data_IF_191754751272
#
_entry.id   IF_191754751272
#
_cell.length_a   1.000
_cell.length_b   1.000
_cell.length_c   1.000
_cell.angle_alpha   90.00
_cell.angle_beta   90.00
_cell.angle_gamma   90.00
#
_symmetry.space_group_name_H-M   'P 1'
#
loop_
_entity.id
_entity.type
_entity.pdbx_description
1 polymer ?
#
# COMPACT_ATOMS: atom_id res chain seq x y z
N UNK A 1 10.79 15.98 28.68
CA UNK A 1 9.25 16.57 28.65
C UNK A 1 8.81 16.98 27.41
N UNK A 2 9.72 17.58 26.15
CA UNK A 2 9.12 18.10 25.19
C UNK A 2 9.20 17.33 23.83
N UNK A 3 9.18 15.83 23.92
CA UNK A 3 9.36 15.44 22.72
C UNK A 3 7.47 14.72 22.87
N UNK A 4 7.61 14.12 23.57
CA UNK A 4 5.97 13.39 24.04
C UNK A 4 4.73 14.58 23.75
N UNK A 5 5.57 15.91 24.29
CA UNK A 5 4.26 17.06 23.84
C UNK A 5 3.92 17.51 22.48
N UNK A 6 5.46 16.97 21.80
CA UNK A 6 5.51 17.62 20.28
C UNK A 6 4.67 15.85 19.48
N UNK A 7 4.42 14.90 20.34
CA UNK A 7 4.04 13.82 19.67
C UNK A 7 2.53 13.97 19.76
N UNK A 8 2.02 14.81 20.82
CA UNK A 8 0.87 14.54 20.68
C UNK A 8 0.47 16.02 20.36
N UNK A 9 0.73 17.15 20.28
CA UNK A 9 0.41 18.07 19.18
C UNK A 9 0.18 17.87 17.89
N UNK A 10 1.33 16.83 17.12
CA UNK A 10 1.38 16.45 16.12
C UNK A 10 0.10 15.00 15.77
N UNK A 11 -0.38 14.97 16.81
CA UNK A 11 -0.92 13.03 16.17
C UNK A 11 -2.00 14.50 16.89
N UNK A 12 -2.62 15.46 17.47
CA UNK A 12 -4.18 16.06 17.71
C UNK A 12 -4.04 16.90 16.40
N UNK A 13 -2.98 17.50 15.60
CA UNK A 13 -2.90 18.30 14.97
C UNK A 13 -3.69 17.27 13.02
N UNK A 14 -2.78 15.99 13.44
CA UNK A 14 -3.30 15.10 12.09
C UNK A 14 -4.93 14.54 12.51
N UNK A 15 -5.01 14.55 13.57
CA UNK A 15 -6.62 14.13 14.26
C UNK A 15 -7.83 15.09 13.30
N UNK A 16 -7.19 16.56 13.57
CA UNK A 16 -8.11 18.06 13.00
C UNK A 16 -8.06 17.66 11.87
N UNK A 17 -6.68 17.67 11.47
CA UNK A 17 -6.66 17.60 9.55
C UNK A 17 -7.43 16.49 8.91
N UNK A 18 -7.71 15.27 10.07
CA UNK A 18 -8.51 13.99 9.59
C UNK A 18 -9.83 14.36 9.41
N UNK A 19 -10.13 14.85 10.43
CA UNK A 19 -11.50 15.05 10.62
C UNK A 19 -12.17 16.16 9.61
N UNK A 20 -11.74 17.58 9.25
CA UNK A 20 -11.62 18.17 8.50
C UNK A 20 -11.97 17.70 7.21
N UNK A 21 -11.32 17.50 6.69
CA UNK A 21 -10.88 16.64 5.74
C UNK A 21 -11.96 15.77 4.90
N UNK A 22 -12.70 14.62 6.28
CA UNK A 22 -13.67 13.20 6.20
C UNK A 22 -15.11 14.67 5.36
N UNK A 23 -14.99 15.83 6.14
CA UNK A 23 -16.49 16.65 5.91
C UNK A 23 -16.06 17.69 4.24
N UNK A 24 -15.38 17.73 3.95
CA UNK A 24 -14.84 18.41 2.50
C UNK A 24 -14.36 17.87 1.94
N UNK A 25 -13.65 16.87 1.73
CA UNK A 25 -13.12 16.45 0.58
C UNK A 25 -13.33 15.30 0.68
N UNK A 26 -13.70 14.47 -0.89
CA UNK A 26 -13.14 13.05 -0.86
C UNK A 26 -12.32 12.09 -0.12
N UNK A 27 -13.43 10.95 0.32
CA UNK A 27 -12.62 10.30 1.08
C UNK A 27 -11.62 9.43 1.13
N UNK A 28 -10.91 9.51 -0.13
CA UNK A 28 -10.16 8.96 -1.12
C UNK A 28 -8.73 9.73 -0.72
N UNK A 29 -9.05 11.26 -1.17
CA UNK A 29 -7.92 12.05 -0.98
C UNK A 29 -7.64 12.36 0.29
N UNK A 30 -8.93 12.58 1.64
CA UNK A 30 -8.25 12.62 2.61
C UNK A 30 -7.40 11.06 2.98
N UNK A 31 -7.80 9.83 2.76
CA UNK A 31 -6.79 8.91 3.10
C UNK A 31 -5.45 9.35 2.36
N UNK A 32 -5.27 9.10 1.41
CA UNK A 32 -3.83 9.71 0.82
C UNK A 32 -3.11 10.70 1.65
N UNK A 33 -3.85 11.35 2.10
CA UNK A 33 -3.02 12.86 2.62
C UNK A 33 -2.73 12.88 3.53
N UNK A 34 -3.43 12.03 4.58
CA UNK A 34 -3.34 11.73 6.09
C UNK A 34 -2.00 10.37 6.23
N UNK A 35 -2.21 9.35 5.17
CA UNK A 35 -1.20 8.57 5.07
C UNK A 35 0.54 8.85 4.31
N UNK A 36 0.12 9.72 3.89
CA UNK A 36 1.11 10.89 3.03
C UNK A 36 2.12 11.36 4.17
N UNK A 37 1.08 12.11 5.15
CA UNK A 37 1.47 13.06 6.36
C UNK A 37 2.40 12.03 6.94
N UNK A 38 1.75 10.94 7.48
CA UNK A 38 2.47 10.18 8.62
C UNK A 38 3.58 8.90 7.52
N UNK A 39 3.89 8.88 6.50
CA UNK A 39 4.78 8.78 5.83
C UNK A 39 6.39 9.66 6.14
N UNK A 40 5.52 11.01 5.93
CA UNK A 40 6.77 12.01 5.86
C UNK A 40 7.51 12.34 6.84
N UNK A 41 6.40 12.66 7.82
CA UNK A 41 6.69 12.49 9.67
C UNK A 41 7.55 11.30 10.22
N UNK A 42 7.90 10.23 9.23
CA UNK A 42 8.27 8.64 9.91
C UNK A 42 7.55 8.17 10.85
N UNK A 43 6.23 8.43 11.13
CA UNK A 43 5.46 7.88 12.29
C UNK A 43 4.62 6.40 11.56
N UNK A 44 6.26 5.48 11.42
CA UNK A 44 5.37 4.13 10.70
C UNK A 44 4.33 3.29 11.40
N UNK A 45 4.76 3.53 12.80
CA UNK A 45 3.87 2.23 13.65
C UNK A 45 2.27 3.04 13.71
N UNK A 46 2.07 4.71 13.84
CA UNK A 46 0.74 5.09 13.45
C UNK A 46 0.25 5.20 12.31
N UNK A 47 0.80 4.67 11.15
CA UNK A 47 0.54 4.45 9.56
C UNK A 47 -0.05 3.38 9.62
N UNK A 48 0.97 2.47 10.17
CA UNK A 48 0.01 0.99 10.35
C UNK A 48 -1.33 1.29 10.94
N UNK A 49 -1.61 1.33 12.30
CA UNK A 49 -2.52 1.39 13.02
C UNK A 49 -3.77 2.33 12.41
N UNK A 50 -3.17 3.57 11.67
CA UNK A 50 -4.31 4.20 10.83
C UNK A 50 -4.97 3.46 9.85
N UNK A 51 -4.12 2.55 9.01
CA UNK A 51 -3.94 1.97 8.24
C UNK A 51 -5.09 1.15 8.14
N UNK A 52 -5.28 0.05 9.40
CA UNK A 52 -5.56 -1.00 9.86
C UNK A 52 -7.12 -0.65 10.63
N UNK A 53 -7.22 0.80 10.94
CA UNK A 53 -7.97 1.04 11.34
C UNK A 53 -9.54 1.91 10.10
N UNK A 54 -8.69 2.40 8.78
CA UNK A 54 -9.48 2.80 8.15
C UNK A 54 -9.74 1.08 7.57
N UNK A 55 -9.03 0.98 7.23
CA UNK A 55 -9.82 -0.75 6.36
C UNK A 55 -10.82 -1.37 7.31
N UNK A 56 -10.89 -1.42 8.60
CA UNK A 56 -12.20 -1.82 9.03
C UNK A 56 -13.45 -0.97 8.92
N UNK A 57 -13.45 0.04 8.26
CA UNK A 57 -14.14 1.54 8.39
C UNK A 57 -14.47 1.92 7.11
N UNK A 58 -13.73 1.56 6.21
CA UNK A 58 -14.08 1.50 4.60
C UNK A 58 -13.98 0.81 3.80
N UNK A 59 -14.81 0.01 4.09
CA UNK A 59 -14.71 -1.33 2.92
C UNK A 59 -14.94 -1.20 1.74
N UNK A 60 -15.79 -0.05 0.87
CA UNK A 60 -15.24 0.61 -0.16
C UNK A 60 -13.72 1.24 -0.93
N UNK A 61 -12.84 1.04 0.08
CA UNK A 61 -11.53 1.69 -0.49
C UNK A 61 -10.55 0.63 0.00
N UNK A 62 -10.96 -0.90 0.41
CA UNK A 62 -10.33 -2.04 1.13
C UNK A 62 -9.34 -2.47 0.42
N UNK A 63 -9.36 -2.47 -0.85
CA UNK A 63 -8.18 -3.15 -1.82
C UNK A 63 -7.04 -2.13 -1.99
N UNK A 64 -7.63 -0.93 -2.21
CA UNK A 64 -6.46 0.37 -1.96
C UNK A 64 -5.72 0.47 -0.58
N UNK A 65 -6.54 0.39 0.41
CA UNK A 65 -6.18 0.46 1.75
C UNK A 65 -5.15 -1.26 1.79
N UNK A 66 -5.57 -2.19 1.45
CA UNK A 66 -4.63 -3.28 1.47
C UNK A 66 -3.26 -3.09 0.63
N UNK A 67 -3.27 -2.22 -0.64
CA UNK A 67 -2.17 -1.97 -1.64
C UNK A 67 -1.52 -0.61 -0.49
N UNK A 68 -1.57 0.03 0.03
CA UNK A 68 -0.94 0.58 0.75
C UNK A 68 0.03 -0.10 2.36
N UNK A 69 -0.87 -0.84 2.90
CA UNK A 69 -0.41 -1.43 4.11
C UNK A 69 0.50 -2.22 3.48
N UNK A 70 0.65 -3.23 2.14
CA UNK A 70 1.35 -4.23 1.49
C UNK A 70 2.86 -3.18 1.20
N UNK A 71 2.55 -2.54 0.59
CA UNK A 71 4.18 -1.26 0.43
C UNK A 71 4.18 -1.15 2.17
N UNK A 72 3.83 -0.70 2.87
CA UNK A 72 4.32 -0.10 4.16
C UNK A 72 4.92 -1.10 4.61
N UNK A 73 4.43 -2.78 4.84
CA UNK A 73 5.15 -3.79 5.12
C UNK A 73 6.39 -3.79 3.94
N UNK A 74 6.46 -3.73 2.90
CA UNK A 74 7.48 -3.98 2.37
C UNK A 74 8.25 -3.38 2.24
N UNK A 75 8.04 -1.59 2.86
CA UNK A 75 9.25 -0.71 3.15
C UNK A 75 10.49 -1.40 4.51
N UNK A 76 9.16 -1.63 5.63
CA UNK A 76 9.84 -2.15 6.56
C UNK A 76 10.28 -3.68 7.04
N UNK A 77 10.54 -3.65 5.55
CA UNK A 77 11.47 -5.55 4.98
C UNK A 77 10.50 -6.60 6.23
N UNK A 78 9.11 -6.30 6.35
CA UNK A 78 7.93 -6.82 6.78
C UNK A 78 7.83 -7.94 5.49
N UNK A 79 8.14 -8.85 4.94
CA UNK A 79 7.84 -9.21 4.11
C UNK A 79 6.76 -10.35 3.33
N UNK A 80 6.87 -10.94 4.86
CA UNK A 80 5.42 -11.96 4.56
C UNK A 80 4.08 -11.18 4.82
N UNK A 81 4.08 -10.15 5.86
CA UNK A 81 2.85 -9.06 5.73
C UNK A 81 2.50 -8.61 4.43
N UNK A 82 3.25 -8.23 4.01
CA UNK A 82 3.37 -7.59 2.44
C UNK A 82 3.04 -8.57 1.61
N UNK A 83 3.02 -9.39 1.83
CA UNK A 83 2.85 -10.53 0.48
C UNK A 83 1.09 -10.96 1.02
N UNK A 84 1.04 -10.62 1.94
CA UNK A 84 -0.56 -11.19 2.55
C UNK A 84 -1.32 -10.06 1.78
N UNK A 85 -1.31 -8.89 2.65
CA UNK A 85 -1.50 -8.02 1.79
C UNK A 85 -1.77 -7.54 0.12
N UNK A 86 -0.47 -7.82 -0.15
CA UNK A 86 -0.52 -7.61 -2.32
C UNK A 86 -1.58 -8.70 -2.95
N UNK A 87 -1.53 -10.10 -1.88
CA UNK A 87 -2.62 -11.38 -2.65
C UNK A 87 -3.83 -10.82 -2.65
N UNK A 88 -4.58 -9.85 -1.54
CA UNK A 88 -6.11 -9.47 -0.88
C UNK A 88 -6.21 -8.78 -2.47
N UNK A 89 -5.36 -7.57 -2.87
CA UNK A 89 -4.70 -7.22 -3.70
C UNK A 89 -4.89 -7.38 -5.34
N UNK A 90 -4.30 -8.44 -5.50
CA UNK A 90 -3.49 -8.74 -7.26
C UNK A 90 -4.22 -9.98 -7.29
N UNK A 91 -5.53 -10.88 -6.51
CA UNK A 91 -5.24 -12.19 -6.97
C UNK A 91 -6.49 -12.87 -6.71
N UNK A 92 -7.43 -11.66 -5.92
CA UNK A 92 -8.94 -12.12 -5.52
C UNK A 92 -9.76 -11.33 -6.05
N UNK A 93 -9.74 -10.14 -7.10
CA UNK A 93 -10.51 -9.72 -8.04
C UNK A 93 -9.90 -9.99 -9.02
N UNK A 94 -11.08 -9.68 -10.22
CA UNK A 94 -10.59 -9.55 -11.82
C UNK A 94 -11.08 -7.79 -12.01
N UNK A 95 -10.11 -7.27 -11.39
CA UNK A 95 -10.03 -6.16 -11.35
C UNK A 95 -8.96 -5.22 -12.42
N UNK A 96 -8.84 -4.64 -13.16
CA UNK A 96 -7.96 -3.73 -13.72
C UNK A 96 -7.30 -2.63 -12.45
N UNK A 97 -6.16 -2.48 -12.57
CA UNK A 97 -5.68 -1.42 -11.58
C UNK A 97 -4.48 -0.76 -12.22
N UNK A 98 -4.37 0.74 -11.92
CA UNK A 98 -3.53 1.91 -12.24
C UNK A 98 -2.13 1.35 -12.02
N UNK A 99 -1.31 1.88 -12.68
CA UNK A 99 0.16 1.91 -12.79
C UNK A 99 0.43 2.59 -11.56
N UNK A 100 1.27 2.34 -10.82
CA UNK A 100 1.61 3.13 -9.24
C UNK A 100 3.65 3.15 -9.77
N UNK A 101 4.65 4.16 -9.16
CA UNK A 101 6.01 3.88 -8.74
C UNK A 101 5.92 2.28 -7.88
N UNK A 102 4.81 3.14 -6.48
CA UNK A 102 5.09 1.84 -5.64
C UNK A 102 5.01 0.46 -5.73
N UNK A 103 4.27 -0.32 -7.42
CA UNK A 103 4.60 -1.40 -7.88
C UNK A 103 5.81 -2.01 -7.46
N UNK A 104 7.39 -1.00 -7.59
CA UNK A 104 8.33 -1.87 -7.45
C UNK A 104 8.21 -2.50 -6.31
N UNK A 105 7.36 -2.23 -5.32
CA UNK A 105 7.71 -3.18 -3.95
C UNK A 105 6.79 -4.52 -3.90
N UNK A 106 6.26 -4.69 -4.95
CA UNK A 106 5.68 -6.10 -5.07
C UNK A 106 6.09 -7.55 -5.44
N UNK A 107 6.81 -7.35 -6.48
CA UNK A 107 7.47 -8.90 -6.76
C UNK A 107 8.74 -8.99 -5.89
N UNK A 108 9.56 -7.66 -5.88
CA UNK A 108 10.72 -8.13 -4.72
C UNK A 108 10.07 -9.00 -3.32
N UNK A 109 9.14 -8.50 -3.00
CA UNK A 109 8.59 -9.12 -1.64
C UNK A 109 8.08 -10.48 -1.62
N UNK A 110 7.61 -11.05 -3.29
CA UNK A 110 6.94 -12.42 -3.13
C UNK A 110 8.58 -13.30 -3.53
N UNK A 111 9.86 -12.00 -4.17
CA UNK A 111 11.31 -13.15 -3.65
C UNK A 111 12.21 -13.10 -2.55
N UNK A 112 11.39 -12.27 -2.06
CA UNK A 112 12.05 -12.48 -0.15
C UNK A 112 11.29 -13.53 0.32
N UNK A 113 10.62 -13.56 0.42
CA UNK A 113 9.27 -14.76 1.00
C UNK A 113 9.37 -16.09 0.28
N UNK A 114 10.58 -16.21 -1.15
CA UNK A 114 10.36 -17.04 -1.77
C UNK A 114 8.98 -17.86 -1.88
N UNK A 115 8.06 -17.04 -1.67
CA UNK A 115 6.53 -17.44 -2.20
C UNK A 115 6.78 -17.18 -3.91
N UNK A 116 7.28 -18.20 -4.38
CA UNK A 116 7.05 -18.18 -6.02
C UNK A 116 5.96 -18.33 -6.73
N UNK A 117 4.98 -19.11 -6.15
CA UNK A 117 3.71 -19.95 -6.80
C UNK A 117 3.05 -18.26 -6.72
N UNK A 118 2.68 -17.69 -5.72
CA UNK A 118 1.57 -16.42 -5.79
C UNK A 118 2.43 -15.26 -6.65
N UNK A 119 3.80 -15.18 -6.69
CA UNK A 119 4.64 -14.40 -7.44
C UNK A 119 4.24 -14.33 -8.64
N UNK A 120 3.59 -15.80 -9.33
CA UNK A 120 3.74 -16.16 -10.75
C UNK A 120 2.64 -15.42 -10.48
N UNK A 121 1.30 -15.95 -10.20
CA UNK A 121 -0.18 -15.39 -10.47
C UNK A 121 0.16 -13.54 -10.45
N UNK A 122 0.77 -12.76 -9.37
CA UNK A 122 0.92 -11.40 -9.43
C UNK A 122 1.72 -11.20 -11.32
N UNK A 123 2.71 -11.57 -11.64
CA UNK A 123 3.17 -11.53 -12.55
C UNK A 123 2.18 -11.56 -13.35
N UNK A 124 1.05 -12.73 -14.01
CA UNK A 124 0.22 -12.53 -14.68
C UNK A 124 -1.01 -11.73 -14.56
N UNK A 125 -1.21 -11.42 -13.37
CA UNK A 125 -2.39 -10.21 -13.22
C UNK A 125 -1.30 -8.83 -13.78
N UNK A 126 -0.17 -8.51 -13.52
CA UNK A 126 0.50 -7.42 -14.53
C UNK A 126 0.97 -7.60 -15.62
N UNK A 127 0.94 -8.69 -16.00
CA UNK A 127 1.10 -9.05 -17.44
C UNK A 127 -0.29 -8.52 -18.53
N UNK A 128 -1.55 -8.76 -17.73
CA UNK A 128 -2.70 -8.54 -18.43
C UNK A 128 -2.91 -6.94 -18.57
N UNK A 129 -2.35 -5.99 -17.63
CA UNK A 129 -2.09 -4.67 -17.41
C UNK A 129 -1.64 -4.07 -18.43
N UNK A 130 -0.76 -4.80 -19.08
CA UNK A 130 0.56 -4.12 -20.11
C UNK A 130 -0.23 -3.30 -21.17
N UNK A 131 -1.53 -4.34 -21.20
CA UNK A 131 -2.62 -3.99 -22.94
C UNK A 131 -3.24 -2.56 -22.58
N UNK A 132 -3.07 -2.43 -21.26
CA UNK A 132 -3.62 -0.82 -20.60
C UNK A 132 -2.63 0.32 -20.51
N UNK A 133 -1.34 -0.01 -19.83
CA UNK A 133 -0.18 0.32 -19.56
C UNK A 133 1.14 -0.32 -19.25
N UNK A 134 1.52 0.28 -20.89
CA UNK A 134 3.29 -0.55 -21.10
C UNK A 134 4.17 -0.46 -19.78
N UNK A 135 3.71 0.57 -18.75
CA UNK A 135 4.88 1.13 -17.88
C UNK A 135 4.93 -0.52 -16.52
N UNK A 136 4.12 -1.19 -17.20
CA UNK A 136 3.41 -2.14 -16.02
C UNK A 136 5.44 -3.60 -16.34
N UNK A 137 5.17 -3.40 -17.77
CA UNK A 137 6.76 -3.80 -18.42
C UNK A 137 8.21 -3.99 -17.72
N UNK A 138 8.07 -2.53 -16.91
CA UNK A 138 9.25 -1.76 -16.33
C UNK A 138 9.73 -2.84 -15.07
N UNK A 139 8.34 -2.81 -14.55
CA UNK A 139 8.33 -3.63 -12.92
C UNK A 139 8.44 -5.36 -13.28
N UNK A 140 7.99 -5.95 -14.02
CA UNK A 140 8.40 -7.11 -14.69
C UNK A 140 9.49 -7.48 -15.01
N UNK A 141 9.99 -6.89 -16.02
CA UNK A 141 11.19 -7.61 -16.81
C UNK A 141 12.43 -7.63 -15.60
N UNK A 142 12.88 -7.13 -14.57
CA UNK A 142 13.90 -7.54 -13.33
C UNK A 142 13.10 -8.52 -12.96
N UNK A 143 12.17 -9.46 -12.99
CA UNK A 143 12.00 -10.46 -12.03
C UNK A 143 11.03 -12.06 -13.33
N UNK A 144 10.85 -11.50 -14.78
CA UNK A 144 10.53 -12.51 -15.37
C UNK A 144 11.28 -13.60 -15.42
N UNK A 145 12.56 -14.13 -15.63
CA UNK A 145 13.53 -15.18 -15.57
C UNK A 145 13.20 -15.88 -13.85
N UNK A 146 12.53 -15.09 -12.36
CA UNK A 146 12.75 -15.75 -11.37
C UNK A 146 11.14 -16.35 -11.60
N UNK A 147 10.02 -15.96 -11.87
CA UNK A 147 8.89 -16.22 -11.75
C UNK A 147 8.36 -17.05 -13.06
N UNK A 148 9.05 -17.06 -14.53
CA UNK A 148 9.02 -18.05 -15.28
C UNK A 148 8.76 -19.35 -14.81
#
# INVERSE_FOLDING_TARGET
MNFVFNVIVITVIMVVIYVMMMWVVDRRIALELVNSLLRVCRLHQLQLTFLHTVKRKYRKYEREIDFMLGVKYAQLKQYKEATVHFNDVFLYEDETFMYTEQLQWVLPSYKETRNVQDGKLVIEAFKRQIRHDARFEDVIKPYSQLFE
#
